data_IF_617173557524
#
_entry.id   IF_617173557524
#
_cell.length_a   1.000
_cell.length_b   1.000
_cell.length_c   1.000
_cell.angle_alpha   90.00
_cell.angle_beta   90.00
_cell.angle_gamma   90.00
#
_symmetry.space_group_name_H-M   'P 1'
#
loop_
_entity.id
_entity.type
_entity.pdbx_description
1 polymer ?
#
# COMPACT_ATOMS: atom_id res chain seq x y z
N UNK A 1 1.80 4.61 -11.54
CA UNK A 1 0.23 4.91 -10.13
C UNK A 1 -0.26 5.74 -10.42
N UNK A 2 -0.79 5.78 -11.57
CA UNK A 2 -2.23 7.09 -11.66
C UNK A 2 -3.55 5.56 -12.29
N UNK A 3 -3.04 4.64 -13.01
CA UNK A 3 -4.16 3.56 -13.48
C UNK A 3 -3.98 2.41 -12.14
N UNK A 4 -2.74 1.60 -12.59
CA UNK A 4 -2.75 0.25 -11.57
C UNK A 4 -3.00 0.63 -9.87
N UNK A 5 -2.78 1.61 -9.41
CA UNK A 5 -2.80 2.14 -8.09
C UNK A 5 -4.02 1.86 -7.54
N UNK A 6 -5.12 3.34 -8.01
CA UNK A 6 -6.43 3.40 -7.52
C UNK A 6 -7.37 2.22 -8.01
N UNK A 7 -7.10 1.68 -9.09
CA UNK A 7 -7.76 0.14 -9.46
C UNK A 7 -8.16 -0.97 -8.57
N UNK A 8 -6.56 -1.20 -7.74
CA UNK A 8 -5.83 -2.23 -7.01
C UNK A 8 -6.48 -1.88 -5.57
N UNK A 9 -6.69 -0.64 -5.28
CA UNK A 9 -7.04 -0.56 -4.17
C UNK A 9 -8.74 0.20 -4.64
N UNK A 10 -9.94 -0.37 -5.64
CA UNK A 10 -10.96 0.30 -5.71
C UNK A 10 -11.36 1.48 -5.74
N UNK A 11 -10.77 2.40 -6.20
CA UNK A 11 -10.56 3.77 -6.12
C UNK A 11 -10.92 3.44 -7.80
N UNK A 12 -11.60 2.88 -8.32
CA UNK A 12 -11.71 3.43 -10.32
C UNK A 12 -11.93 5.18 -10.48
N UNK A 13 -12.94 5.28 -10.01
CA UNK A 13 -12.87 6.93 -9.55
C UNK A 13 -11.95 7.88 -9.27
N UNK A 14 -10.42 7.53 -8.96
CA UNK A 14 -8.94 8.18 -9.24
C UNK A 14 -8.06 7.91 -10.12
N UNK A 15 -8.52 6.82 -10.89
CA UNK A 15 -7.90 5.89 -12.11
C UNK A 15 -8.13 7.02 -13.34
N UNK A 16 -6.59 7.33 -13.89
CA UNK A 16 -6.31 7.87 -15.04
C UNK A 16 -5.93 7.57 -16.30
N UNK A 17 -6.97 6.82 -17.30
CA UNK A 17 -6.83 6.19 -18.75
C UNK A 17 -6.27 7.19 -19.37
N UNK A 18 -5.02 7.50 -19.80
CA UNK A 18 -4.03 7.79 -20.74
C UNK A 18 -3.88 6.50 -21.90
N UNK A 19 -3.63 6.46 -23.14
CA UNK A 19 -2.72 5.66 -24.10
C UNK A 19 -1.43 5.74 -23.81
N UNK A 20 -0.67 6.64 -23.48
CA UNK A 20 0.69 6.37 -23.70
C UNK A 20 1.19 5.83 -22.45
N UNK A 21 0.38 5.88 -21.71
CA UNK A 21 0.87 5.30 -20.04
C UNK A 21 1.22 4.24 -20.27
N UNK A 22 0.61 3.59 -20.92
CA UNK A 22 0.57 1.14 -21.18
C UNK A 22 1.85 1.60 -22.17
N UNK A 23 2.23 1.74 -23.04
CA UNK A 23 3.41 2.29 -23.80
C UNK A 23 5.24 2.52 -22.76
N UNK A 24 4.56 3.60 -21.97
CA UNK A 24 5.65 3.74 -20.99
C UNK A 24 6.19 2.46 -20.30
N UNK A 25 5.02 2.03 -19.62
CA UNK A 25 4.72 0.73 -18.76
C UNK A 25 5.69 -0.32 -19.32
N UNK A 26 5.33 -0.60 -20.70
CA UNK A 26 6.18 -2.04 -21.74
C UNK A 26 7.25 -1.40 -21.63
N UNK A 27 7.77 -0.17 -21.92
CA UNK A 27 8.94 -0.17 -22.20
C UNK A 27 10.16 0.30 -21.09
N UNK A 28 9.53 0.39 -19.85
CA UNK A 28 10.01 -0.26 -18.34
C UNK A 28 10.16 -1.27 -18.42
N UNK A 29 9.35 -2.03 -18.04
CA UNK A 29 9.28 -3.78 -17.98
C UNK A 29 10.29 -4.10 -19.12
N UNK A 30 10.53 -3.63 -20.00
CA UNK A 30 11.21 -4.24 -21.32
C UNK A 30 12.79 -3.82 -20.80
N UNK A 31 13.37 -3.21 -20.52
CA UNK A 31 14.31 -2.49 -19.83
C UNK A 31 14.45 -3.28 -18.45
N UNK A 32 13.73 -3.55 -18.02
CA UNK A 32 14.03 -4.39 -16.91
C UNK A 32 14.21 -5.64 -17.11
N UNK A 33 13.53 -6.51 -17.96
CA UNK A 33 13.66 -7.44 -18.74
C UNK A 33 15.18 -7.82 -19.01
N UNK A 34 15.76 -7.12 -20.08
CA UNK A 34 16.71 -7.54 -21.00
C UNK A 34 18.02 -7.21 -19.86
N UNK A 35 17.59 -6.38 -18.52
CA UNK A 35 18.64 -6.29 -17.28
C UNK A 35 19.23 -7.21 -16.48
N UNK A 36 17.74 -8.05 -15.79
CA UNK A 36 17.41 -8.72 -15.61
C UNK A 36 17.95 -10.97 -16.28
N UNK A 37 17.68 -10.70 -17.59
CA UNK A 37 18.25 -11.50 -18.43
C UNK A 37 20.15 -11.48 -17.99
N UNK A 38 20.53 -10.33 -18.10
CA UNK A 38 21.93 -9.80 -18.31
C UNK A 38 22.31 -10.29 -17.05
N UNK A 39 22.00 -10.33 -16.06
CA UNK A 39 23.21 -10.15 -14.53
C UNK A 39 22.53 -12.27 -14.02
N UNK A 40 21.44 -12.74 -13.98
CA UNK A 40 20.93 -13.44 -13.48
C UNK A 40 21.56 -14.58 -14.33
N UNK A 41 21.35 -16.12 -13.65
CA UNK A 41 21.70 -17.38 -14.25
C UNK A 41 20.46 -18.12 -14.45
N UNK A 42 20.23 -19.31 -15.34
CA UNK A 42 18.79 -20.09 -15.39
C UNK A 42 19.04 -20.69 -14.28
N UNK A 43 19.91 -20.83 -13.16
CA UNK A 43 19.86 -21.74 -12.05
C UNK A 43 19.09 -20.91 -10.94
N UNK A 44 19.60 -19.53 -11.16
CA UNK A 44 18.86 -18.66 -10.60
C UNK A 44 17.60 -18.37 -10.36
N UNK A 45 16.81 -18.49 -8.95
CA UNK A 45 15.71 -17.94 -8.90
C UNK A 45 14.91 -16.50 -8.69
N UNK A 46 14.79 -15.73 -10.38
CA UNK A 46 13.96 -14.67 -9.91
C UNK A 46 12.67 -14.53 -9.20
N UNK A 47 12.88 -13.57 -8.25
CA UNK A 47 11.68 -13.09 -7.90
C UNK A 47 11.32 -11.70 -7.62
N UNK A 48 10.79 -11.02 -8.57
CA UNK A 48 9.92 -10.19 -9.11
C UNK A 48 8.64 -9.65 -7.67
N UNK A 49 8.95 -8.44 -7.59
CA UNK A 49 8.25 -8.12 -6.40
C UNK A 49 6.89 -6.59 -7.09
N UNK A 50 5.76 -6.54 -6.88
CA UNK A 50 4.84 -5.83 -7.04
C UNK A 50 4.15 -4.98 -8.58
N UNK A 51 3.07 -4.81 -8.47
CA UNK A 51 2.34 -4.44 -9.25
C UNK A 51 2.68 -3.41 -10.81
N UNK A 52 3.90 -2.64 -10.60
CA UNK A 52 5.02 -2.35 -11.69
C UNK A 52 5.73 -3.26 -12.67
N UNK A 53 5.63 -4.27 -12.06
CA UNK A 53 6.00 -5.77 -13.34
C UNK A 53 5.72 -6.72 -13.78
N UNK A 54 4.10 -6.74 -13.45
CA UNK A 54 3.11 -7.69 -14.19
C UNK A 54 3.48 -8.38 -15.78
N UNK A 55 4.49 -7.21 -16.51
CA UNK A 55 5.00 -7.62 -17.68
C UNK A 55 5.89 -8.85 -17.56
N UNK A 56 7.03 -8.71 -16.47
CA UNK A 56 8.53 -8.88 -17.06
C UNK A 56 9.02 -10.38 -16.93
N UNK A 57 8.10 -11.19 -16.78
CA UNK A 57 8.32 -12.78 -16.94
C UNK A 57 8.03 -12.75 -18.42
N UNK A 58 6.89 -12.55 -18.93
CA UNK A 58 6.50 -12.51 -20.04
C UNK A 58 7.29 -11.72 -21.16
N UNK A 59 8.25 -10.80 -21.07
CA UNK A 59 9.09 -10.38 -21.52
C UNK A 59 10.62 -10.95 -21.59
N UNK A 60 10.84 -11.75 -20.11
CA UNK A 60 12.12 -12.46 -20.05
C UNK A 60 11.84 -13.80 -21.13
N UNK A 61 10.58 -14.38 -21.24
CA UNK A 61 10.46 -15.60 -21.82
C UNK A 61 10.45 -15.46 -23.47
N UNK A 62 9.76 -14.55 -23.81
CA UNK A 62 9.61 -13.96 -25.12
C UNK A 62 11.69 -13.66 -25.33
N UNK A 63 12.52 -13.51 -24.47
CA UNK A 63 14.00 -13.73 -24.89
C UNK A 63 14.91 -14.41 -24.68
N UNK A 64 14.01 -15.79 -24.32
CA UNK A 64 14.96 -17.13 -24.59
C UNK A 64 14.86 -17.40 -22.86
N UNK A 65 14.45 -16.14 -21.95
CA UNK A 65 14.38 -16.96 -20.59
C UNK A 65 14.06 -18.40 -20.09
N UNK A 66 14.80 -19.08 -19.95
CA UNK A 66 13.90 -20.75 -19.63
C UNK A 66 14.10 -21.09 -17.85
N UNK A 67 14.96 -20.08 -16.81
CA UNK A 67 15.06 -20.25 -15.37
C UNK A 67 13.48 -20.02 -14.44
N UNK A 68 13.86 -20.37 -13.23
CA UNK A 68 12.24 -19.92 -12.83
C UNK A 68 12.20 -18.00 -12.19
N UNK A 69 10.65 -18.20 -12.43
CA UNK A 69 10.55 -16.43 -12.11
C UNK A 69 9.28 -16.85 -10.97
N UNK A 70 9.17 -16.28 -10.22
CA UNK A 70 8.02 -15.50 -9.30
C UNK A 70 7.96 -14.35 -9.08
N UNK A 71 6.70 -14.40 -8.87
CA UNK A 71 5.86 -12.54 -8.56
C UNK A 71 5.89 -12.59 -7.41
N UNK A 72 5.44 -11.87 -6.62
CA UNK A 72 4.54 -11.29 -5.30
C UNK A 72 3.71 -9.87 -5.28
N UNK A 73 2.95 -9.89 -5.48
CA UNK A 73 1.82 -8.59 -5.60
C UNK A 73 1.55 -7.80 -3.85
N UNK A 74 2.36 -7.05 -3.82
CA UNK A 74 2.37 -6.28 -2.61
C UNK A 74 0.90 -5.70 -2.09
N UNK A 75 0.20 -4.96 -2.83
CA UNK A 75 -0.92 -4.53 -3.02
C UNK A 75 -2.16 -5.38 -2.80
N UNK A 76 -3.79 -5.12 -2.83
CA UNK A 76 -4.60 -6.27 -3.14
C UNK A 76 -4.54 -6.10 -4.43
N UNK A 77 -5.38 -7.80 -4.68
CA UNK A 77 -5.64 -8.04 -6.24
C UNK A 77 -7.69 -7.90 -6.23
N UNK A 78 -7.87 -6.86 -7.14
CA UNK A 78 -9.11 -6.26 -7.06
C UNK A 78 -10.19 -7.00 -7.39
N UNK A 79 -11.50 -6.91 -7.42
CA UNK A 79 -12.41 -7.84 -7.56
C UNK A 79 -11.79 -8.25 -9.59
N UNK A 80 -12.45 -8.82 -10.23
CA UNK A 80 -12.22 -8.87 -11.70
C UNK A 80 -13.30 -8.05 -12.31
N UNK A 81 -14.36 -7.46 -12.25
CA UNK A 81 -14.73 -6.18 -12.67
C UNK A 81 -14.15 -4.93 -12.46
N UNK A 82 -13.58 -4.98 -11.25
CA UNK A 82 -12.37 -3.53 -11.36
C UNK A 82 -11.12 -3.80 -12.16
N UNK A 83 -10.64 -4.73 -12.11
CA UNK A 83 -9.57 -5.19 -13.13
C UNK A 83 -9.90 -4.94 -14.40
N UNK A 84 -10.96 -5.41 -14.41
CA UNK A 84 -11.30 -4.92 -16.13
C UNK A 84 -11.57 -3.83 -16.32
N UNK A 85 -12.08 -2.62 -15.53
CA UNK A 85 -11.59 -1.26 -16.11
C UNK A 85 -11.03 -0.79 -16.51
N UNK A 86 -9.32 -1.40 -16.32
CA UNK A 86 -8.20 -1.03 -17.11
C UNK A 86 -7.86 -2.08 -18.38
N UNK A 87 -7.81 -0.56 -19.41
CA UNK A 87 -8.13 -1.01 -20.74
C UNK A 87 -7.13 -1.92 -21.14
N UNK A 88 -6.22 -2.28 -20.53
CA UNK A 88 -5.17 -3.39 -21.05
C UNK A 88 -5.27 -4.62 -20.07
N UNK A 89 -6.15 -4.79 -19.32
CA UNK A 89 -6.48 -5.42 -18.39
C UNK A 89 -6.20 -7.09 -19.10
N UNK A 90 -6.39 -7.19 -20.16
CA UNK A 90 -5.83 -8.93 -20.61
C UNK A 90 -4.40 -9.04 -20.89
N UNK A 91 -3.81 -8.09 -21.35
CA UNK A 91 -2.02 -7.72 -21.43
C UNK A 91 -1.32 -8.39 -20.42
N UNK A 92 -2.20 -7.30 -19.34
CA UNK A 92 -1.80 -7.59 -18.11
C UNK A 92 -1.70 -9.09 -17.29
N UNK A 93 -3.34 -9.21 -17.33
CA UNK A 93 -3.41 -10.27 -16.57
C UNK A 93 -3.24 -11.93 -17.32
N UNK A 94 -3.25 -11.86 -18.07
CA UNK A 94 -2.24 -13.12 -19.12
C UNK A 94 -1.22 -13.01 -18.98
N UNK A 95 -0.40 -11.92 -18.63
CA UNK A 95 1.47 -11.69 -18.32
C UNK A 95 1.64 -12.79 -17.24
N UNK A 96 0.66 -12.53 -16.36
CA UNK A 96 0.51 -13.13 -14.55
C UNK A 96 0.90 -14.74 -15.33
N UNK A 97 0.28 -15.01 -15.75
CA UNK A 97 0.50 -16.57 -15.71
C UNK A 97 1.76 -16.86 -16.43
N UNK A 98 2.32 -16.05 -17.04
CA UNK A 98 3.75 -16.32 -17.63
C UNK A 98 5.08 -16.46 -16.59
N UNK A 99 4.42 -16.23 -14.84
CA UNK A 99 5.58 -16.48 -14.00
C UNK A 99 5.01 -17.89 -13.48
N UNK A 100 5.88 -18.76 -12.88
CA UNK A 100 5.60 -19.86 -12.46
C UNK A 100 5.17 -20.01 -11.25
N UNK A 101 5.01 -18.97 -10.55
CA UNK A 101 4.53 -18.62 -9.27
C UNK A 101 4.12 -17.58 -8.86
N UNK A 102 2.53 -17.18 -8.60
CA UNK A 102 2.39 -15.77 -8.40
C UNK A 102 1.69 -16.08 -6.99
N UNK A 103 2.07 -15.13 -5.70
CA UNK A 103 2.14 -15.04 -4.26
C UNK A 103 1.27 -13.47 -4.33
N UNK A 104 0.21 -13.56 -3.27
CA UNK A 104 -0.86 -12.39 -2.92
C UNK A 104 -0.69 -12.56 -2.03
N UNK A 105 -1.08 -11.29 -1.18
CA UNK A 105 -1.31 -10.94 0.42
C UNK A 105 -2.33 -11.96 1.19
N UNK A 106 -4.22 -12.15 0.62
CA UNK A 106 -4.94 -12.77 1.04
C UNK A 106 -5.22 -13.65 0.56
N UNK A 107 -6.23 -14.25 1.10
CA UNK A 107 -7.55 -15.27 0.42
C UNK A 107 -7.69 -14.42 -0.92
N UNK A 108 -8.39 -13.52 -0.18
CA UNK A 108 -9.65 -12.81 -1.46
C UNK A 108 -8.71 -12.48 -2.50
N UNK A 109 -7.55 -12.07 -2.00
CA UNK A 109 -7.00 -11.60 -3.44
C UNK A 109 -6.43 -12.65 -4.39
N UNK A 110 -6.01 -14.35 -3.40
CA UNK A 110 -5.92 -15.39 -4.07
C UNK A 110 -7.38 -15.52 -5.33
N UNK A 111 -8.30 -15.48 -4.50
CA UNK A 111 -9.80 -15.72 -5.14
C UNK A 111 -9.89 -15.10 -6.42
N UNK A 112 -9.61 -13.85 -6.00
CA UNK A 112 -9.99 -12.36 -7.17
C UNK A 112 -9.21 -13.03 -8.31
N UNK A 113 -8.05 -13.07 -7.80
CA UNK A 113 -6.78 -13.44 -9.31
C UNK A 113 -7.00 -15.03 -10.14
N UNK A 114 -7.57 -15.64 -9.13
CA UNK A 114 -8.22 -17.20 -9.86
C UNK A 114 -9.46 -17.03 -10.37
N UNK A 115 -10.37 -16.70 -10.25
CA UNK A 115 -11.70 -16.04 -10.56
C UNK A 115 -11.32 -15.06 -12.07
N UNK A 116 -10.87 -14.60 -11.80
CA UNK A 116 -10.35 -13.07 -13.14
C UNK A 116 -9.68 -14.17 -14.02
N UNK A 117 -8.87 -15.04 -13.61
CA UNK A 117 -8.33 -15.86 -15.05
C UNK A 117 -9.21 -16.71 -15.64
N UNK A 118 -9.81 -17.52 -14.36
CA UNK A 118 -10.71 -18.32 -14.88
C UNK A 118 -12.04 -17.75 -16.07
N UNK A 119 -12.63 -16.58 -15.31
CA UNK A 119 -13.14 -15.99 -16.75
C UNK A 119 -12.60 -15.70 -17.93
N UNK A 120 -11.49 -15.20 -17.92
CA UNK A 120 -10.89 -14.04 -19.18
C UNK A 120 -10.40 -14.86 -20.01
N UNK A 121 -9.61 -16.17 -19.78
CA UNK A 121 -8.70 -17.00 -19.94
C UNK A 121 -8.83 -18.89 -20.12
N UNK A 122 -10.31 -18.58 -19.32
CA UNK A 122 -10.48 -20.64 -19.05
C UNK A 122 -9.45 -21.01 -18.82
N UNK A 123 -9.22 -20.76 -17.56
CA UNK A 123 -8.02 -21.41 -16.23
C UNK A 123 -8.57 -22.27 -15.92
N UNK A 124 -8.16 -23.40 -15.87
CA UNK A 124 -8.71 -24.61 -15.03
C UNK A 124 -7.51 -25.01 -13.99
N UNK A 125 -8.25 -25.31 -12.71
CA UNK A 125 -7.85 -25.50 -11.58
C UNK A 125 -7.41 -26.97 -11.73
N UNK A 126 -5.76 -27.54 -11.76
CA UNK A 126 -4.96 -28.66 -11.23
C UNK A 126 -5.29 -29.40 -10.30
N UNK A 127 -4.94 -31.15 -10.17
CA UNK A 127 -5.43 -31.62 -9.00
C UNK A 127 -4.49 -31.25 -8.12
N UNK A 128 -3.32 -30.81 -8.41
CA UNK A 128 -1.92 -30.39 -7.63
C UNK A 128 -2.32 -28.87 -6.86
N UNK A 129 -3.00 -27.75 -7.23
CA UNK A 129 -3.48 -27.22 -6.68
C UNK A 129 -2.66 -25.13 -7.77
N UNK A 130 -2.14 -25.99 -8.84
CA UNK A 130 -1.55 -25.32 -10.23
C UNK A 130 -3.07 -24.96 -11.08
N UNK A 131 -2.79 -23.95 -11.44
CA UNK A 131 -3.51 -23.52 -12.58
C UNK A 131 -2.93 -23.52 -14.14
N UNK A 132 -3.73 -24.17 -15.05
CA UNK A 132 -3.35 -24.39 -16.68
C UNK A 132 -4.09 -22.74 -17.12
N UNK A 133 -3.52 -22.37 -17.47
CA UNK A 133 -3.56 -20.91 -18.26
C UNK A 133 -3.62 -21.10 -19.58
N UNK A 134 -4.14 -21.14 -20.76
CA UNK A 134 -3.50 -21.97 -22.16
C UNK A 134 -2.89 -22.80 -22.20
N UNK A 135 -1.19 -22.70 -22.44
CA UNK A 135 -0.29 -23.96 -22.24
C UNK A 135 0.56 -23.57 -21.34
N UNK A 136 0.58 -22.57 -20.49
CA UNK A 136 1.33 -21.99 -19.41
C UNK A 136 0.37 -22.89 -17.99
N UNK A 137 1.30 -23.17 -17.04
CA UNK A 137 0.94 -23.54 -15.89
C UNK A 137 1.95 -22.67 -14.81
N UNK A 138 1.11 -21.74 -13.67
CA UNK A 138 1.51 -21.10 -12.82
C UNK A 138 0.90 -21.78 -11.42
N UNK A 139 1.57 -21.13 -10.28
CA UNK A 139 1.25 -21.86 -9.02
C UNK A 139 0.59 -20.30 -8.22
N UNK A 140 -0.35 -20.53 -8.18
CA UNK A 140 -1.19 -19.28 -7.56
C UNK A 140 -1.17 -19.60 -5.81
N UNK A 141 -0.47 -18.56 -5.07
CA UNK A 141 -0.39 -18.46 -3.33
C UNK A 141 -1.01 -17.18 -2.68
N UNK A 142 -1.50 -18.01 -1.63
CA UNK A 142 -1.28 -15.97 -0.56
C UNK A 142 -0.37 -16.71 0.68
N UNK A 143 0.60 -15.48 0.47
CA UNK A 143 1.33 -15.48 1.90
C UNK A 143 1.16 -14.01 2.35
N UNK A 144 0.48 -14.42 3.54
CA UNK A 144 0.68 -12.30 4.54
C UNK A 144 2.31 -12.29 4.95
N UNK A 145 2.19 -10.75 4.23
CA UNK A 145 3.33 -10.62 4.78
C UNK A 145 3.76 -10.13 6.29
N UNK A 146 4.73 -10.52 6.70
CA UNK A 146 5.02 -10.02 8.63
C UNK A 146 5.94 -9.02 8.51
N UNK A 147 6.51 -8.68 9.86
CA UNK A 147 7.26 -7.91 9.94
C UNK A 147 8.33 -8.69 11.01
N UNK A 148 9.26 -8.31 11.15
CA UNK A 148 10.42 -8.78 12.26
C UNK A 148 10.65 -7.49 13.58
N UNK A 149 9.71 -8.87 14.24
CA UNK A 149 8.60 -7.92 15.79
C UNK A 149 10.02 -7.98 16.43
N UNK A 150 10.68 -8.84 16.59
CA UNK A 150 12.04 -8.57 17.71
C UNK A 150 12.72 -7.27 17.44
N UNK A 151 12.93 -7.39 16.17
CA UNK A 151 14.15 -6.06 15.64
C UNK A 151 13.27 -4.65 15.84
N UNK A 152 11.74 -4.62 15.28
CA UNK A 152 10.73 -3.54 15.62
C UNK A 152 10.58 -2.72 17.63
N UNK A 153 10.34 -4.56 18.53
CA UNK A 153 10.82 -4.00 19.45
C UNK A 153 12.07 -3.34 19.83
N UNK A 154 12.71 -3.75 19.72
CA UNK A 154 14.09 -3.49 20.53
C UNK A 154 14.37 -1.93 19.64
N UNK A 155 14.17 -1.57 18.18
CA UNK A 155 14.06 -0.58 17.69
C UNK A 155 13.34 0.53 18.53
N UNK A 156 12.57 0.00 19.45
CA UNK A 156 11.19 1.12 20.27
C UNK A 156 12.42 1.59 21.91
N UNK A 157 13.06 0.98 21.96
CA UNK A 157 14.47 0.94 22.95
C UNK A 157 15.75 2.06 22.43
N UNK A 158 15.91 1.80 21.50
CA UNK A 158 16.63 2.92 20.75
C UNK A 158 16.90 4.22 21.37
N UNK A 159 18.03 5.03 21.44
CA UNK A 159 18.18 6.40 22.12
C UNK A 159 17.04 7.33 21.35
N UNK A 160 17.23 6.99 19.89
CA UNK A 160 16.52 8.02 19.06
C UNK A 160 15.04 7.41 19.30
N UNK A 161 14.11 6.56 19.86
CA UNK A 161 12.85 6.40 19.95
C UNK A 161 12.82 6.76 21.09
N UNK A 162 13.40 6.83 22.04
CA UNK A 162 13.06 7.28 23.84
C UNK A 162 12.92 8.68 23.35
N UNK A 163 14.07 9.57 22.70
CA UNK A 163 14.43 10.95 22.60
C UNK A 163 13.19 11.85 21.76
N UNK A 164 12.50 10.88 20.56
CA UNK A 164 11.11 11.19 19.63
C UNK A 164 10.33 11.02 20.91
N UNK A 165 9.88 9.75 21.45
CA UNK A 165 8.89 9.87 22.56
C UNK A 165 8.60 11.03 23.48
N UNK A 166 9.53 10.96 24.45
CA UNK A 166 10.05 12.34 25.09
C UNK A 166 9.55 13.95 24.77
N UNK A 167 10.05 14.20 23.50
CA UNK A 167 9.19 15.59 22.55
C UNK A 167 8.14 15.20 22.10
N UNK A 168 7.23 13.91 22.07
CA UNK A 168 5.77 13.58 21.92
C UNK A 168 4.95 13.96 23.38
N UNK A 169 5.69 13.33 24.12
CA UNK A 169 5.41 13.70 25.43
C UNK A 169 5.09 14.87 26.16
N UNK A 170 6.33 15.48 26.14
CA UNK A 170 6.32 17.09 26.73
C UNK A 170 5.10 18.10 26.14
N UNK A 171 4.88 17.66 24.62
CA UNK A 171 3.81 18.12 24.09
C UNK A 171 1.93 18.20 24.73
N UNK A 172 2.35 16.56 24.95
CA UNK A 172 0.83 16.40 25.19
C UNK A 172 0.94 16.33 26.71
N UNK A 173 1.64 16.48 27.62
CA UNK A 173 1.27 16.87 28.80
C UNK A 173 0.94 15.25 29.10
N UNK A 174 -0.18 16.05 30.17
CA UNK A 174 -0.86 14.83 30.95
C UNK A 174 -2.37 14.01 29.95
N UNK A 175 -1.94 14.34 29.04
CA UNK A 175 -3.08 13.93 27.70
C UNK A 175 -2.85 12.54 27.11
N UNK A 176 -3.32 11.85 27.11
CA UNK A 176 -3.48 10.35 26.25
C UNK A 176 -3.52 11.05 24.94
N UNK A 177 -2.32 9.94 24.08
CA UNK A 177 -2.10 10.07 22.80
C UNK A 177 -2.80 9.01 21.98
N UNK A 178 -3.88 9.75 20.77
CA UNK A 178 -4.05 9.00 20.18
C UNK A 178 -2.99 8.83 18.86
N UNK A 179 -2.69 7.84 17.87
CA UNK A 179 -1.46 7.67 17.00
C UNK A 179 -2.29 7.61 15.57
N UNK A 180 -2.29 7.71 14.63
CA UNK A 180 -2.35 7.53 13.41
C UNK A 180 -0.63 7.68 12.53
N UNK A 181 -0.29 6.96 11.91
CA UNK A 181 1.11 7.35 10.85
C UNK A 181 0.89 6.30 9.71
N UNK A 182 0.55 7.01 8.56
CA UNK A 182 0.40 6.31 7.29
C UNK A 182 1.14 7.13 5.82
N UNK A 183 1.48 6.46 4.79
CA UNK A 183 2.10 7.75 3.51
C UNK A 183 0.83 8.25 3.75
N UNK A 184 0.69 9.70 3.23
CA UNK A 184 -0.73 10.28 2.46
C UNK A 184 -0.81 9.66 1.28
N UNK A 185 -1.76 9.14 1.12
CA UNK A 185 -2.60 8.39 0.48
C UNK A 185 -3.76 7.85 0.33
N UNK A 186 -4.57 8.24 -0.51
CA UNK A 186 -6.25 8.08 -0.63
C UNK A 186 -6.63 6.45 0.29
N UNK A 187 -5.64 5.59 -0.17
CA UNK A 187 -5.94 4.30 0.46
C UNK A 187 -6.32 3.80 1.89
N UNK A 188 -5.92 5.35 2.63
CA UNK A 188 -5.61 5.05 4.01
C UNK A 188 -7.11 5.98 4.89
N UNK A 189 -7.91 6.00 4.12
CA UNK A 189 -9.03 6.80 5.40
C UNK A 189 -8.67 8.12 5.65
N UNK A 190 -7.64 8.40 5.49
CA UNK A 190 -7.57 9.41 6.25
C UNK A 190 -8.60 10.74 6.63
N UNK A 191 -9.11 11.76 5.55
CA UNK A 191 -10.17 12.31 5.86
C UNK A 191 -10.97 11.65 6.90
N UNK A 192 -11.70 10.05 6.61
CA UNK A 192 -12.87 9.58 7.49
C UNK A 192 -12.06 9.10 8.90
N UNK A 193 -10.44 9.55 8.92
CA UNK A 193 -10.23 9.18 10.62
C UNK A 193 -10.29 10.67 10.90
N UNK A 194 -10.09 11.99 10.53
CA UNK A 194 -10.24 12.96 10.92
C UNK A 194 -11.11 13.42 11.53
N UNK A 195 -12.58 13.12 10.67
CA UNK A 195 -14.08 13.26 10.84
C UNK A 195 -14.20 12.44 11.68
N UNK A 196 -13.69 10.98 12.33
CA UNK A 196 -13.72 10.28 12.89
C UNK A 196 -13.20 10.95 14.53
N UNK A 197 -12.65 11.84 14.60
CA UNK A 197 -12.15 12.35 15.40
C UNK A 197 -13.05 13.20 16.05
N UNK A 198 -13.43 13.85 15.01
CA UNK A 198 -14.24 14.82 15.46
C UNK A 198 -15.45 14.99 15.77
N UNK A 199 -15.99 13.48 15.31
CA UNK A 199 -17.41 12.95 15.78
C UNK A 199 -17.24 12.51 17.26
N UNK A 200 -15.80 11.98 17.52
CA UNK A 200 -15.77 11.69 19.04
C UNK A 200 -15.78 12.81 19.98
N UNK A 201 -15.02 14.06 19.66
CA UNK A 201 -14.89 15.34 20.40
C UNK A 201 -16.52 15.62 20.54
N UNK A 202 -17.59 15.24 19.14
CA UNK A 202 -18.88 16.19 19.53
C UNK A 202 -19.66 15.43 20.23
N UNK A 203 -19.41 13.80 20.66
CA UNK A 203 -20.15 12.68 21.08
C UNK A 203 -19.56 13.35 22.77
N UNK A 204 -18.40 13.17 23.04
CA UNK A 204 -17.52 12.70 24.20
C UNK A 204 -17.03 14.55 24.49
N UNK A 205 -17.84 15.41 24.81
CA UNK A 205 -16.63 16.50 25.61
C UNK A 205 -16.26 16.14 26.80
N UNK A 206 -16.77 15.34 27.62
CA UNK A 206 -15.15 14.83 28.63
C UNK A 206 -14.15 14.43 28.44
N UNK A 207 -14.17 14.25 26.84
CA UNK A 207 -12.72 13.44 26.26
C UNK A 207 -11.64 15.09 26.18
N UNK A 208 -12.36 16.39 26.34
CA UNK A 208 -11.52 17.73 25.62
C UNK A 208 -10.41 18.29 26.51
N UNK A 209 -9.48 17.97 25.88
CA UNK A 209 -8.56 18.42 26.79
C UNK A 209 -7.42 17.41 27.34
N UNK A 210 -7.94 16.34 27.61
CA UNK A 210 -7.29 14.75 27.49
C UNK A 210 -7.25 14.04 26.74
N UNK A 211 -7.83 14.23 25.72
CA UNK A 211 -6.88 13.40 24.29
C UNK A 211 -6.50 13.89 23.19
N UNK A 212 -5.52 13.81 22.52
CA UNK A 212 -4.62 14.80 21.65
C UNK A 212 -4.28 13.55 20.48
N UNK A 213 -5.18 13.82 18.82
CA UNK A 213 -4.31 12.83 18.25
C UNK A 213 -2.98 13.63 17.40
N UNK A 214 -2.20 12.23 17.04
CA UNK A 214 -1.27 13.04 16.03
C UNK A 214 -1.55 11.95 15.13
N UNK A 215 -1.32 12.86 13.95
CA UNK A 215 -1.25 11.93 12.47
C UNK A 215 0.23 12.57 11.81
N UNK A 216 0.99 11.55 11.73
CA UNK A 216 2.06 11.29 11.00
C UNK A 216 1.55 10.94 9.62
N UNK A 217 1.97 11.99 8.05
CA UNK A 217 1.31 11.40 7.18
C UNK A 217 2.69 12.27 6.13
N UNK A 218 3.99 11.55 5.85
CA UNK A 218 4.91 11.65 4.85
C UNK A 218 4.16 11.81 3.61
N UNK A 219 4.15 13.11 3.09
CA UNK A 219 3.80 13.22 1.31
C UNK A 219 4.22 12.23 0.30
N UNK A 220 3.46 11.59 -0.22
CA UNK A 220 4.04 10.93 -1.17
C UNK A 220 3.43 10.98 -2.68
N UNK A 221 4.05 10.76 -3.85
CA UNK A 221 3.45 11.33 -5.04
C UNK A 221 2.55 12.39 -5.18
N UNK A 222 3.19 13.78 -4.96
CA UNK A 222 2.94 15.23 -5.29
C UNK A 222 3.08 15.59 -6.38
N UNK A 223 3.32 15.09 -7.41
CA UNK A 223 2.55 15.20 -8.23
C UNK A 223 1.62 14.67 -9.18
N UNK A 224 1.09 14.23 -8.47
CA UNK A 224 -0.05 12.65 -8.87
C UNK A 224 -1.46 13.71 -8.25
N UNK A 225 -2.50 13.91 -9.18
CA UNK A 225 -3.60 14.92 -8.46
C UNK A 225 -4.46 14.37 -7.68
N UNK A 226 -4.71 13.36 -7.46
CA UNK A 226 -5.85 12.54 -6.37
C UNK A 226 -4.90 12.84 -5.08
N UNK A 227 -3.37 13.22 -4.78
CA UNK A 227 -2.82 13.14 -3.84
C UNK A 227 -2.82 14.68 -3.22
N UNK A 228 -2.78 15.65 -4.49
CA UNK A 228 -2.75 16.92 -4.25
C UNK A 228 -4.06 17.12 -3.53
N UNK A 229 -5.00 16.78 -3.87
CA UNK A 229 -6.41 17.31 -3.13
C UNK A 229 -6.68 16.48 -1.62
N UNK A 230 -5.82 15.00 -2.30
CA UNK A 230 -5.98 14.71 -0.79
C UNK A 230 -5.30 15.57 0.58
N UNK A 231 -4.09 16.07 -0.03
CA UNK A 231 -3.61 17.08 0.93
C UNK A 231 -4.42 18.40 1.39
N UNK A 232 -5.22 19.04 0.50
CA UNK A 232 -5.54 19.98 0.34
C UNK A 232 -7.25 19.89 1.21
N UNK A 233 -7.75 18.58 1.00
CA UNK A 233 -8.55 17.90 2.09
C UNK A 233 -8.37 18.16 3.74
N UNK A 234 -6.90 17.51 4.04
CA UNK A 234 -6.56 17.61 5.20
C UNK A 234 -6.17 18.51 6.06
N UNK A 235 -5.41 19.16 5.63
CA UNK A 235 -4.91 20.52 5.73
C UNK A 235 -6.46 21.49 6.02
N UNK A 236 -7.63 21.46 5.39
CA UNK A 236 -8.99 21.63 6.02
C UNK A 236 -9.61 21.22 7.18
N UNK A 237 -9.21 20.15 7.12
CA UNK A 237 -10.34 19.29 8.21
C UNK A 237 -9.37 19.34 9.45
N UNK A 238 -8.21 19.26 9.33
CA UNK A 238 -7.15 19.62 10.59
C UNK A 238 -7.38 20.94 11.22
N UNK A 239 -7.71 22.06 9.96
CA UNK A 239 -7.77 23.43 10.33
C UNK A 239 -9.32 23.91 10.91
N UNK A 240 -10.02 23.18 10.31
CA UNK A 240 -11.74 22.94 11.24
C UNK A 240 -11.66 22.69 12.14
N UNK A 241 -11.15 21.26 13.08
CA UNK A 241 -11.35 20.46 13.90
C UNK A 241 -10.82 21.35 14.97
N UNK A 242 -9.49 21.76 14.60
CA UNK A 242 -8.47 22.45 15.41
C UNK A 242 -9.10 23.64 16.11
N UNK A 243 -9.72 24.55 15.33
CA UNK A 243 -10.66 25.65 14.86
C UNK A 243 -12.40 25.23 15.89
N UNK A 244 -12.80 24.42 15.96
CA UNK A 244 -14.04 24.17 16.55
C UNK A 244 -13.50 23.82 17.76
N UNK A 245 -12.37 22.91 18.18
CA UNK A 245 -12.31 22.26 19.32
C UNK A 245 -11.20 22.43 20.25
N UNK A 246 -9.88 23.43 19.58
CA UNK A 246 -9.12 23.75 20.12
C UNK A 246 -9.50 25.02 21.46
N UNK A 247 -7.73 24.47 22.20
CA UNK A 247 -7.80 26.04 23.43
C UNK A 247 -6.33 25.99 23.61
N UNK A 248 -6.51 27.19 23.93
CA UNK A 248 -4.96 28.04 24.37
C UNK A 248 -4.08 26.73 24.94
N UNK A 249 -4.16 25.88 25.57
CA UNK A 249 -2.96 24.76 25.63
C UNK A 249 -3.57 23.26 24.99
N UNK A 250 -4.17 23.37 23.93
CA UNK A 250 -4.83 22.05 23.68
C UNK A 250 -5.13 22.09 22.14
N UNK A 251 -4.32 21.64 21.74
CA UNK A 251 -4.70 20.91 20.19
C UNK A 251 -5.13 19.92 19.86
N UNK A 252 -6.55 19.66 19.35
CA UNK A 252 -6.86 18.23 19.19
C UNK A 252 -5.94 16.98 18.50
N UNK A 253 -6.01 17.99 16.88
CA UNK A 253 -5.15 17.21 15.96
C UNK A 253 -4.19 17.76 15.47
N UNK A 254 -3.14 16.80 15.97
CA UNK A 254 -1.49 17.62 15.71
C UNK A 254 -1.33 16.87 14.36
N UNK A 255 -1.61 17.32 13.22
CA UNK A 255 -0.87 16.67 11.87
C UNK A 255 0.79 17.41 11.30
N UNK A 256 0.56 15.90 10.95
CA UNK A 256 2.67 16.79 10.71
C UNK A 256 3.11 15.43 9.28
N UNK A 257 3.00 16.83 8.30
CA UNK A 257 3.32 16.18 6.52
C UNK A 257 4.62 15.67 6.42
N UNK A 258 5.20 15.29 7.25
CA UNK A 258 6.81 14.33 7.05
C UNK A 258 7.26 13.22 7.85
N UNK A 259 8.11 12.16 7.24
CA UNK A 259 8.69 11.40 7.49
C UNK A 259 9.53 11.38 8.99
N UNK A 260 9.29 10.14 9.82
CA UNK A 260 10.33 9.93 10.74
C UNK A 260 11.10 8.86 10.27
N UNK A 261 12.25 8.40 11.00
CA UNK A 261 12.89 7.69 11.09
C UNK A 261 12.02 6.14 11.76
N UNK A 262 12.37 4.82 11.54
CA UNK A 262 11.63 3.69 11.94
C UNK A 262 11.55 3.75 13.65
N UNK A 263 12.65 4.35 14.23
CA UNK A 263 12.94 4.12 15.76
C UNK A 263 11.90 5.05 16.17
N UNK A 264 11.88 6.43 15.54
CA UNK A 264 11.68 7.37 16.07
C UNK A 264 9.80 6.97 16.14
N UNK A 265 9.65 6.22 14.62
CA UNK A 265 8.18 5.66 15.00
C UNK A 265 7.64 4.90 15.67
N UNK A 266 8.85 3.85 15.77
CA UNK A 266 9.18 2.72 16.90
C UNK A 266 8.61 3.81 18.37
N UNK A 267 9.36 4.57 18.83
CA UNK A 267 8.84 5.08 19.78
C UNK A 267 7.65 5.86 20.38
N UNK A 268 6.56 6.18 18.84
CA UNK A 268 5.89 6.96 19.11
C UNK A 268 4.54 5.72 18.93
N UNK A 269 4.89 4.68 18.79
CA UNK A 269 3.90 3.79 19.22
C UNK A 269 3.91 3.17 20.42
N UNK A 270 5.34 3.04 21.05
CA UNK A 270 5.51 2.55 22.35
C UNK A 270 4.73 3.87 23.29
N UNK A 271 4.56 4.47 23.36
CA UNK A 271 3.47 5.25 24.36
C UNK A 271 2.04 5.72 23.67
N UNK A 272 2.00 5.47 22.70
CA UNK A 272 0.66 5.33 22.19
C UNK A 272 -0.86 4.76 22.40
N UNK A 273 -1.69 5.28 23.16
CA UNK A 273 -2.74 4.23 24.04
C UNK A 273 -3.53 4.20 23.07
N UNK A 274 -4.11 4.72 21.79
CA UNK A 274 -4.59 3.71 20.81
C UNK A 274 -3.63 4.25 19.54
N UNK A 275 -3.99 3.18 18.42
CA UNK A 275 -3.03 2.93 16.96
C UNK A 275 -4.25 3.36 16.26
N UNK A 276 -5.15 4.29 15.51
CA UNK A 276 -5.39 4.15 14.10
C UNK A 276 -5.40 4.02 13.03
N UNK A 277 -5.19 2.61 12.47
CA UNK A 277 -5.41 1.69 11.20
C UNK A 277 -6.80 1.41 11.00
N UNK A 278 -6.91 2.28 9.54
CA UNK A 278 -8.41 2.49 9.24
C UNK A 278 -8.95 2.19 7.67
#
# INVERSE_FOLDING_TARGET
NSVLWPVMHSRIDLAVFENDFFADYYIVNEKFARMTIREASEEDFVWVHDYHFFLLARMMRVRGWTGKVGFFLHIPFPAPDSFRAIPHHRELGEALADYDIVGVQTGRDLYNLARYLEEEFGAEELPDGRYRVGERVVRLLHCPIGIDVESFTHAAEDERAILAAARLVKFLGDRQLVLGIDRMDYSKGLPQRFEGMAHLFDQHPDVHGHISFTQVAPPSRTFVEGYVQLREELDQLCGRINGDYGDLDWIPIRYLARGYAREEVAGFYRIARVCLVT
#
